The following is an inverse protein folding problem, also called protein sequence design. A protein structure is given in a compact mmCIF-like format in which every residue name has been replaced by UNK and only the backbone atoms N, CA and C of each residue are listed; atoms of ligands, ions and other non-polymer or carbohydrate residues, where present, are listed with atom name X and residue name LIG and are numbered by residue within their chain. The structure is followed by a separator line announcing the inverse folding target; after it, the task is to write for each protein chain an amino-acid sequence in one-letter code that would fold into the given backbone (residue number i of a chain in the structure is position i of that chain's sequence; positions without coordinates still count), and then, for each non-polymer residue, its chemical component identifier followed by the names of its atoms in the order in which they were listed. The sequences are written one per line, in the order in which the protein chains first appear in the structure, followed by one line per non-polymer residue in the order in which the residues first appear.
data_IF_897679018143
#
_entry.id   IF_897679018143
#
_cell.length_a   1.000
_cell.length_b   1.000
_cell.length_c   1.000
_cell.angle_alpha   90.00
_cell.angle_beta   90.00
_cell.angle_gamma   90.00
#
_symmetry.space_group_name_H-M   'P 1'
#
loop_
_entity.id
_entity.type
_entity.pdbx_description
1 polymer ?
#
# COMPACT_ATOMS: atom_id res chain seq x y z
N UNK A 1 50.91 -31.45 2.10
CA UNK A 1 50.99 -31.41 0.69
C UNK A 1 48.93 -31.26 0.63
N UNK A 2 48.70 -32.00 0.93
CA UNK A 2 47.10 -32.70 0.80
C UNK A 2 45.92 -31.62 1.60
N UNK A 3 46.58 -30.80 2.58
CA UNK A 3 45.47 -29.75 3.32
C UNK A 3 45.41 -28.42 2.58
N UNK A 4 46.39 -28.27 1.55
CA UNK A 4 45.94 -26.96 0.73
C UNK A 4 45.23 -27.21 -0.19
N UNK A 5 44.79 -28.27 -0.16
CA UNK A 5 43.69 -28.87 -1.53
C UNK A 5 42.31 -29.05 -0.68
N UNK A 6 42.50 -29.18 0.63
CA UNK A 6 41.01 -29.03 1.32
C UNK A 6 40.44 -27.54 1.61
N UNK A 7 41.87 -26.85 1.92
CA UNK A 7 41.68 -25.48 2.30
C UNK A 7 40.87 -25.06 1.25
N UNK A 8 41.28 -25.02 -0.46
CA UNK A 8 40.60 -24.24 -1.19
C UNK A 8 39.17 -24.92 -1.51
N UNK A 9 39.16 -25.61 -1.48
CA UNK A 9 37.90 -26.69 -1.82
C UNK A 9 36.73 -25.83 -0.53
N UNK A 10 37.42 -25.60 0.89
CA UNK A 10 36.59 -24.93 1.18
C UNK A 10 35.86 -22.91 1.35
N UNK A 11 37.38 -22.91 0.56
CA UNK A 11 36.90 -21.63 0.71
C UNK A 11 36.32 -21.42 -0.69
N UNK A 12 35.78 -22.37 -1.64
CA UNK A 12 35.07 -21.80 -2.91
C UNK A 12 33.86 -22.60 -2.27
N UNK A 13 33.42 -23.75 -1.18
CA UNK A 13 32.26 -23.56 -0.53
C UNK A 13 31.80 -22.10 0.00
N UNK A 14 32.50 -21.86 0.53
CA UNK A 14 32.42 -20.60 1.11
C UNK A 14 31.76 -19.20 0.62
N UNK A 15 32.29 -19.91 -1.12
CA UNK A 15 32.32 -18.31 -2.02
C UNK A 15 30.56 -18.32 -2.47
N UNK A 16 30.55 -19.83 -2.40
CA UNK A 16 28.90 -19.91 -3.29
C UNK A 16 27.77 -19.77 -2.10
N UNK A 17 28.55 -19.18 -1.03
CA UNK A 17 27.39 -18.63 0.04
C UNK A 17 27.06 -17.21 -0.52
N UNK A 18 26.89 -16.58 -1.88
CA UNK A 18 26.84 -15.00 -2.04
C UNK A 18 25.09 -14.97 -1.80
N UNK A 19 24.57 -14.86 -0.39
CA UNK A 19 23.74 -13.88 -0.40
C UNK A 19 22.60 -13.32 -1.63
N UNK A 20 22.05 -13.91 -2.23
CA UNK A 20 21.55 -12.57 -2.73
C UNK A 20 20.68 -11.71 -1.88
N UNK A 21 21.51 -10.90 -2.03
CA UNK A 21 20.71 -9.36 -1.49
C UNK A 21 19.25 -8.85 -2.28
N UNK A 22 18.12 -9.26 -1.59
CA UNK A 22 16.80 -9.10 -1.81
C UNK A 22 17.07 -7.49 -1.77
N UNK A 23 17.05 -6.88 -3.09
CA UNK A 23 16.99 -5.16 -3.55
C UNK A 23 15.24 -5.27 -2.62
N UNK A 24 15.10 -4.42 -1.82
CA UNK A 24 13.72 -3.94 -1.48
C UNK A 24 13.71 -2.72 -2.28
N UNK A 25 12.17 -2.89 -2.85
CA UNK A 25 12.12 -1.63 -3.70
C UNK A 25 11.15 -0.37 -2.89
N UNK A 26 11.15 0.56 -2.79
CA UNK A 26 9.91 1.56 -2.79
C UNK A 26 9.35 2.45 -3.32
N UNK A 27 8.00 2.49 -2.65
CA UNK A 27 7.56 3.33 -3.50
C UNK A 27 7.03 4.62 -3.23
N UNK A 28 7.01 5.59 -3.68
CA UNK A 28 6.58 6.92 -2.46
C UNK A 28 5.26 7.48 -3.46
N UNK A 29 4.28 8.33 -2.60
CA UNK A 29 3.58 8.60 -2.42
C UNK A 29 2.86 10.08 -2.02
N UNK A 30 2.55 10.84 -2.63
CA UNK A 30 1.20 11.93 -1.81
C UNK A 30 0.09 11.65 -2.00
N UNK A 31 -0.60 11.97 -0.88
CA UNK A 31 -2.07 11.65 -0.96
C UNK A 31 -2.82 12.83 -0.96
N UNK A 32 -3.88 13.10 -1.43
CA UNK A 32 -4.65 14.24 -0.68
C UNK A 32 -6.06 14.51 -1.90
N UNK A 33 -6.94 15.63 -1.12
CA UNK A 33 -8.41 15.49 -1.37
C UNK A 33 -8.46 16.36 -2.54
N UNK A 34 -9.17 16.38 -3.20
CA UNK A 34 -9.76 17.11 -4.18
C UNK A 34 -9.57 18.38 -4.38
N UNK A 35 -9.25 19.12 -2.69
CA UNK A 35 -8.75 20.96 -2.97
C UNK A 35 -7.26 20.97 -2.70
N UNK A 36 -7.06 19.62 -2.62
CA UNK A 36 -5.39 19.74 -3.13
C UNK A 36 -4.67 19.33 -1.50
N UNK A 37 -5.57 19.37 -0.58
CA UNK A 37 -5.04 19.37 0.95
C UNK A 37 -4.42 17.90 1.57
N UNK A 38 -3.42 18.00 1.89
CA UNK A 38 -2.83 16.61 2.13
C UNK A 38 -3.74 15.96 3.59
N UNK A 39 -3.69 14.26 3.16
CA UNK A 39 -4.38 13.87 3.76
C UNK A 39 -4.06 12.52 4.69
N UNK A 40 -3.75 13.15 6.54
CA UNK A 40 -3.16 12.14 7.05
C UNK A 40 -4.18 10.61 7.77
N UNK A 41 -3.59 9.38 7.92
CA UNK A 41 -4.07 8.04 8.02
C UNK A 41 -4.77 7.52 6.92
N UNK A 42 -4.09 7.91 5.67
CA UNK A 42 -4.82 6.81 4.30
C UNK A 42 -4.12 6.18 4.69
N UNK A 43 -4.61 4.55 4.13
CA UNK A 43 -4.57 3.65 4.27
C UNK A 43 -3.84 2.91 3.07
N UNK A 44 -2.59 2.73 2.89
CA UNK A 44 -1.97 2.00 1.60
C UNK A 44 -1.74 0.38 2.07
N UNK A 45 -2.76 -0.09 0.77
CA UNK A 45 -1.67 -1.90 1.23
C UNK A 45 -1.52 -2.01 -0.47
N UNK A 46 -0.30 -2.88 -0.18
CA UNK A 46 -0.12 -3.54 -1.39
C UNK A 46 -0.52 -4.56 -1.30
N UNK A 47 -1.30 -5.49 -2.30
CA UNK A 47 -2.65 -6.56 -2.74
C UNK A 47 -1.55 -7.73 -2.70
N UNK A 48 -0.52 -7.91 -3.68
CA UNK A 48 0.20 -8.94 -3.73
C UNK A 48 1.06 -9.84 -2.35
N UNK A 49 1.54 -8.29 -1.52
CA UNK A 49 2.52 -8.69 -0.28
C UNK A 49 1.90 -8.60 0.83
N UNK A 50 0.71 -8.30 1.28
CA UNK A 50 -0.44 -7.37 2.36
C UNK A 50 0.87 -6.38 2.82
N UNK A 51 1.99 -5.95 2.82
CA UNK A 51 2.79 -4.73 3.31
C UNK A 51 1.42 -3.68 3.24
N UNK A 52 1.73 -2.55 4.31
CA UNK A 52 0.88 -1.76 4.18
C UNK A 52 1.42 -0.67 4.87
N UNK A 53 0.97 0.93 4.75
CA UNK A 53 1.79 1.58 4.85
C UNK A 53 0.61 2.85 5.57
N UNK A 54 0.55 4.21 6.36
CA UNK A 54 -0.38 5.17 5.99
C UNK A 54 0.59 6.30 5.67
N UNK A 55 -0.56 7.41 5.23
CA UNK A 55 0.26 9.05 5.21
C UNK A 55 0.65 9.73 6.63
N UNK A 56 1.53 10.58 6.11
CA UNK A 56 2.19 11.34 7.20
C UNK A 56 1.32 12.34 7.49
N UNK A 57 1.35 13.36 7.94
CA UNK A 57 1.11 14.58 8.70
C UNK A 57 1.15 15.81 6.79
N UNK A 58 2.04 15.09 5.90
CA UNK A 58 1.99 16.17 4.82
C UNK A 58 1.48 14.91 3.42
N UNK A 59 0.59 13.95 3.66
CA UNK A 59 0.23 13.18 2.63
C UNK A 59 0.83 12.46 2.44
N UNK A 60 2.80 12.31 2.68
CA UNK A 60 3.01 11.23 1.90
C UNK A 60 3.38 9.88 2.59
N UNK A 61 3.56 9.00 1.99
CA UNK A 61 4.01 7.57 2.25
C UNK A 61 4.96 7.10 1.51
N UNK A 62 5.82 5.92 1.84
CA UNK A 62 6.23 4.89 1.53
C UNK A 62 6.10 3.25 2.24
N UNK A 63 5.85 3.16 0.63
CA UNK A 63 5.34 1.59 1.23
C UNK A 63 6.85 0.03 0.43
N UNK A 64 6.97 -0.29 0.79
CA UNK A 64 7.63 -1.44 0.07
C UNK A 64 6.88 -2.30 -1.31
N UNK A 65 7.05 -1.79 -2.20
CA UNK A 65 6.18 -2.58 -3.44
C UNK A 65 7.00 -2.62 -4.84
N UNK A 66 7.11 -3.63 -5.74
CA UNK A 66 7.57 -3.76 -6.82
C UNK A 66 6.80 -2.92 -8.22
N UNK A 67 7.36 -2.53 -9.29
CA UNK A 67 6.85 -1.70 -10.48
C UNK A 67 5.44 -2.83 -10.75
N UNK A 68 4.58 -2.60 -10.34
CA UNK A 68 3.28 -3.37 -11.25
C UNK A 68 2.50 -3.77 -10.21
N UNK A 69 2.85 -3.74 -8.86
CA UNK A 69 2.02 -4.11 -8.04
C UNK A 69 0.92 -3.19 -7.61
N UNK A 70 -0.17 -4.19 -7.11
CA UNK A 70 -1.35 -3.33 -7.26
C UNK A 70 -1.40 -2.32 -5.83
N UNK A 71 -1.50 -1.63 -5.14
CA UNK A 71 -2.00 -0.32 -4.09
C UNK A 71 -3.08 -0.30 -3.84
N UNK A 72 -3.83 -0.99 -2.59
CA UNK A 72 -4.91 -0.49 -2.45
C UNK A 72 -5.19 0.47 -1.48
N UNK A 73 -6.00 1.94 -2.04
CA UNK A 73 -5.77 3.03 -1.07
C UNK A 73 -7.08 3.16 -0.41
N UNK A 74 -7.25 3.41 0.89
CA UNK A 74 -8.61 3.21 1.58
C UNK A 74 -8.66 4.49 2.36
N UNK A 75 -9.63 5.51 2.79
CA UNK A 75 -9.65 6.39 4.10
C UNK A 75 -10.89 6.40 4.35
N UNK A 76 -11.66 6.44 5.37
CA UNK A 76 -12.99 6.40 5.97
C UNK A 76 -13.42 7.87 5.38
N UNK A 77 -14.73 7.37 4.30
CA UNK A 77 -15.78 8.53 4.20
C UNK A 77 -15.01 8.44 2.59
N UNK A 78 -13.86 8.10 2.30
CA UNK A 78 -13.32 8.54 1.12
C UNK A 78 -14.02 7.33 -0.31
N UNK A 79 -13.82 6.93 -0.88
CA UNK A 79 -14.03 6.29 -2.43
C UNK A 79 -12.39 5.52 -2.12
N UNK A 80 -12.53 3.90 -2.17
CA UNK A 80 -11.12 3.56 -2.14
C UNK A 80 -11.04 3.65 -3.47
N UNK A 81 -9.43 3.30 -3.95
CA UNK A 81 -8.52 3.40 -5.36
C UNK A 81 -8.03 2.09 -5.38
N UNK A 82 -7.56 1.59 -6.46
CA UNK A 82 -6.60 0.99 -6.71
C UNK A 82 -5.60 1.50 -7.81
N UNK A 83 -4.45 1.41 -7.42
CA UNK A 83 -3.13 2.29 -8.50
C UNK A 83 -2.44 0.89 -8.55
N UNK A 84 -1.49 1.18 -9.55
CA UNK A 84 -0.40 0.28 -10.11
C UNK A 84 0.88 0.96 -9.54
N UNK A 85 1.97 0.38 -8.56
CA UNK A 85 3.07 0.79 -7.95
C UNK A 85 4.08 0.96 -9.20
N UNK A 86 4.87 2.25 -9.04
CA UNK A 86 6.13 2.63 -9.80
C UNK A 86 6.85 2.98 -9.15
N UNK A 87 8.22 2.48 -9.24
CA UNK A 87 9.31 2.77 -8.60
C UNK A 87 9.80 3.95 -8.48
N UNK A 88 10.11 4.61 -9.62
CA UNK A 88 10.70 5.40 -10.11
C UNK A 88 10.25 6.59 -9.66
N UNK A 89 8.47 6.60 -9.68
CA UNK A 89 8.21 7.53 -9.68
C UNK A 89 7.24 8.20 -8.39
N UNK A 90 6.83 9.67 -7.72
CA UNK A 90 6.54 9.65 -6.55
C UNK A 90 4.83 9.79 -7.12
N UNK A 91 4.24 9.17 -6.79
CA UNK A 91 2.42 8.48 -6.88
C UNK A 91 1.65 9.94 -6.56
N UNK A 92 0.78 10.72 -7.36
CA UNK A 92 0.06 11.56 -6.65
C UNK A 92 -1.38 11.29 -6.55
N UNK A 93 -2.10 10.63 -6.02
CA UNK A 93 -3.25 9.95 -5.27
C UNK A 93 -4.22 11.47 -4.79
N UNK A 94 -5.53 11.37 -5.75
CA UNK A 94 -6.32 12.41 -5.07
C UNK A 94 -7.85 11.55 -4.54
N UNK A 95 -7.93 11.75 -3.58
CA UNK A 95 -9.25 11.31 -2.51
C UNK A 95 -10.42 11.46 -3.02
N UNK A 96 -11.60 10.88 -3.32
CA UNK A 96 -12.82 11.47 -3.74
C UNK A 96 -13.93 11.32 -2.19
N UNK A 97 -14.86 12.26 -2.03
CA UNK A 97 -15.56 11.58 -0.47
C UNK A 97 -16.55 11.00 -1.37
N UNK A 98 -16.98 10.06 -0.22
CA UNK A 98 -17.94 9.29 -1.02
C UNK A 98 -19.40 9.55 -0.27
N UNK A 99 -19.63 10.99 -1.03
CA UNK A 99 -20.94 11.07 -0.54
C UNK A 99 -22.19 10.24 -1.01
N UNK A 100 -22.33 9.42 -1.93
CA UNK A 100 -23.28 8.38 -2.06
C UNK A 100 -23.89 7.58 -0.90
N UNK A 101 -22.67 7.16 -0.13
CA UNK A 101 -22.31 5.94 0.68
C UNK A 101 -22.78 6.84 2.20
N UNK A 102 -22.43 8.08 2.07
CA UNK A 102 -23.49 8.80 3.18
C UNK A 102 -24.66 8.99 3.55
N UNK A 103 -25.37 9.26 2.14
CA UNK A 103 -26.55 9.18 1.68
C UNK A 103 -27.07 7.94 1.77
N UNK A 104 -26.93 6.49 1.38
CA UNK A 104 -27.53 5.52 1.71
C UNK A 104 -27.68 5.59 3.23
N UNK A 105 -27.02 5.58 3.74
CA UNK A 105 -26.50 6.00 5.27
C UNK A 105 -27.85 6.63 6.05
N UNK A 106 -27.86 7.71 5.65
CA UNK A 106 -28.64 8.50 5.93
C UNK A 106 -30.55 8.57 5.58
N UNK A 107 -30.42 7.90 4.26
CA UNK A 107 -31.72 7.00 3.86
C UNK A 107 -32.05 5.31 4.79
N UNK A 108 -31.57 4.94 4.73
CA UNK A 108 -31.58 3.67 5.41
C UNK A 108 -31.75 3.58 6.97
N UNK A 109 -31.04 4.97 7.25
CA UNK A 109 -31.55 5.31 9.19
C UNK A 109 -32.32 6.04 9.34
N UNK A 110 -33.63 5.11 8.77
CA UNK A 110 -35.03 5.31 9.32
C UNK A 110 -35.81 4.57 9.34
N UNK A 111 -36.06 3.57 9.05
CA UNK A 111 -36.79 2.99 8.92
C UNK A 111 -36.72 2.13 8.46
N UNK A 112 -36.79 2.25 8.62
CA UNK A 112 -37.07 0.88 8.55
C UNK A 112 -37.97 0.54 8.42
N UNK A 113 -38.00 0.66 8.45
CA UNK A 113 -37.58 -0.19 9.03
C UNK A 113 -38.42 -0.60 8.95
N UNK A 114 -38.87 -0.17 8.69
CA UNK A 114 -38.88 -0.67 9.12
C UNK A 114 -39.65 -1.10 8.30
N UNK A 115 -39.61 -0.59 7.79
CA UNK A 115 -39.70 -0.96 7.69
C UNK A 115 -40.43 -1.33 7.95
N UNK A 116 -40.69 -1.25 7.72
CA UNK A 116 -40.74 -1.29 8.47
C UNK A 116 -41.93 -1.97 8.02
N UNK A 117 -41.40 -1.03 7.47
CA UNK A 117 -42.26 -1.38 8.01
C UNK A 117 -43.07 -1.92 8.00
N UNK A 118 -43.08 -1.20 7.91
CA UNK A 118 -43.71 -1.86 8.12
C UNK A 118 -44.09 -1.59 7.96
N UNK A 119 -44.34 -0.75 8.31
CA UNK A 119 -45.53 -1.11 8.95
C UNK A 119 -45.63 -1.48 9.01
#
# INVERSE_FOLDING_TARGET
MQPMRFIMILLVCHLSNATWAQVQSNVKGLVTDSSGEPLIGVSILVKSTNNGTVSDLDGKFTVTAKTGDILHISYVGYISQEIKAEENKQLRIIMEEDTKKLEEVVIVGYGTQKKVNLT
#
